data_IF_904370145415
#
_entry.id   IF_904370145415
#
_cell.length_a   1.000
_cell.length_b   1.000
_cell.length_c   1.000
_cell.angle_alpha   90.00
_cell.angle_beta   90.00
_cell.angle_gamma   90.00
#
_symmetry.space_group_name_H-M   'P 1'
#
loop_
_entity.id
_entity.type
_entity.pdbx_description
1 polymer ?
#
# COMPACT_ATOMS: atom_id res chain seq x y z
N UNK A 1 -15.89 16.68 -10.31
CA UNK A 1 -16.53 17.39 -8.63
C UNK A 1 -15.54 16.11 -8.09
N UNK A 2 -14.56 16.80 -6.91
CA UNK A 2 -13.52 16.06 -6.38
C UNK A 2 -14.75 15.11 -5.12
N UNK A 3 -14.26 14.05 -4.85
CA UNK A 3 -14.79 13.16 -4.09
C UNK A 3 -13.39 12.03 -3.59
N UNK A 4 -13.80 11.70 -2.98
CA UNK A 4 -12.82 10.81 -1.79
C UNK A 4 -12.58 9.07 -2.92
N UNK A 5 -11.77 8.27 -3.39
CA UNK A 5 -11.64 6.98 -4.01
C UNK A 5 -12.29 5.97 -2.85
N UNK A 6 -13.08 4.89 -3.08
CA UNK A 6 -13.42 4.30 -2.38
C UNK A 6 -12.75 3.28 -1.61
N UNK A 7 -11.07 2.47 -2.68
CA UNK A 7 -10.69 2.00 -1.92
C UNK A 7 -9.73 2.57 -0.55
N UNK A 8 -9.70 4.10 -0.94
CA UNK A 8 -9.03 5.01 0.26
C UNK A 8 -9.77 5.10 1.12
N UNK A 9 -11.32 5.35 0.92
CA UNK A 9 -11.96 5.40 2.28
C UNK A 9 -12.19 4.03 3.42
N UNK A 10 -11.51 3.14 2.43
CA UNK A 10 -11.97 1.78 3.27
C UNK A 10 -10.70 1.32 3.92
N UNK A 11 -9.91 1.52 3.36
CA UNK A 11 -8.60 1.76 4.02
C UNK A 11 -8.44 2.84 5.00
N UNK A 12 -8.86 3.74 4.98
CA UNK A 12 -8.87 4.72 6.41
C UNK A 12 -9.71 4.17 7.12
N UNK A 13 -10.56 3.31 6.60
CA UNK A 13 -11.61 2.49 8.17
C UNK A 13 -10.75 1.70 8.42
N UNK A 14 -10.04 0.72 7.82
CA UNK A 14 -9.36 -0.20 8.33
C UNK A 14 -8.27 0.31 9.58
N UNK A 15 -7.61 0.91 8.95
CA UNK A 15 -6.66 1.81 9.61
C UNK A 15 -6.91 2.35 11.11
N UNK A 16 -8.46 2.99 10.63
CA UNK A 16 -8.66 3.56 12.47
C UNK A 16 -9.37 2.62 13.49
N UNK A 17 -9.24 1.18 12.92
CA UNK A 17 -9.52 0.44 13.79
C UNK A 17 -8.66 -0.58 13.92
N UNK A 18 -7.28 -0.45 13.22
CA UNK A 18 -6.14 -1.23 13.17
C UNK A 18 -5.25 -1.36 14.90
N UNK A 19 -5.71 -1.94 15.42
CA UNK A 19 -4.57 -1.87 17.08
C UNK A 19 -4.21 -3.01 17.30
N UNK A 20 -3.11 -3.41 16.32
CA UNK A 20 -2.41 -4.53 15.59
C UNK A 20 -1.05 -4.31 15.61
N UNK A 21 -0.90 -3.39 14.96
CA UNK A 21 1.00 -3.25 15.26
C UNK A 21 1.38 -2.56 17.02
N UNK A 22 1.90 -3.46 17.17
CA UNK A 22 2.46 -2.57 18.70
C UNK A 22 3.53 -1.52 19.08
N UNK A 23 3.58 -0.78 17.64
CA UNK A 23 4.31 0.55 17.88
C UNK A 23 3.68 1.46 17.01
N UNK A 24 2.21 1.27 16.43
CA UNK A 24 1.18 2.97 16.37
C UNK A 24 0.73 2.97 17.75
N UNK A 25 0.85 4.38 17.81
CA UNK A 25 0.07 4.77 19.37
C UNK A 25 -1.47 4.97 19.50
N UNK A 26 -1.70 5.72 18.40
CA UNK A 26 -2.93 6.05 17.88
C UNK A 26 -3.17 6.75 16.30
N UNK A 27 -4.04 6.28 15.57
CA UNK A 27 -4.42 6.70 13.94
C UNK A 27 -5.86 7.42 13.93
N UNK A 28 -6.03 8.54 13.64
CA UNK A 28 -7.05 9.25 13.33
C UNK A 28 -6.87 9.80 12.21
N UNK A 29 -8.64 9.44 11.07
CA UNK A 29 -8.73 10.22 9.71
C UNK A 29 -10.17 10.92 9.62
N UNK A 30 -10.22 12.00 9.55
CA UNK A 30 -11.47 12.70 9.14
C UNK A 30 -11.56 13.46 7.56
N UNK A 31 -12.50 13.78 7.08
CA UNK A 31 -12.72 14.47 5.73
C UNK A 31 -14.00 15.84 6.48
N UNK A 32 -13.57 16.84 5.54
CA UNK A 32 -14.17 17.48 5.70
C UNK A 32 -15.25 17.76 4.68
N UNK A 33 -16.58 18.11 5.82
CA UNK A 33 -17.72 18.03 4.85
C UNK A 33 -18.27 19.29 4.44
N UNK A 34 -18.10 20.22 5.65
CA UNK A 34 -18.36 21.39 5.26
C UNK A 34 -17.79 22.87 4.77
N UNK A 35 -18.62 23.70 4.49
CA UNK A 35 -17.54 25.18 3.51
C UNK A 35 -17.21 25.70 4.29
N UNK A 36 -15.89 26.33 4.06
CA UNK A 36 -15.34 26.16 2.69
C UNK A 36 -14.49 24.63 2.96
N UNK A 37 -14.10 24.42 1.31
CA UNK A 37 -13.14 23.40 1.49
C UNK A 37 -11.92 23.44 1.75
N UNK A 38 -11.15 23.12 2.41
CA UNK A 38 -9.61 22.86 2.97
C UNK A 38 -8.81 22.53 1.45
N UNK A 39 -7.91 23.19 0.79
CA UNK A 39 -6.22 22.35 -0.02
C UNK A 39 -5.67 23.09 0.48
N UNK A 40 -4.73 22.60 1.74
CA UNK A 40 -3.84 22.88 2.24
C UNK A 40 -2.63 21.64 2.57
N UNK A 41 -1.29 21.31 2.59
CA UNK A 41 -0.67 20.25 2.83
C UNK A 41 0.35 21.03 4.13
N UNK A 42 -0.59 21.01 5.43
CA UNK A 42 -0.33 21.43 6.66
C UNK A 42 0.66 20.50 7.69
N UNK A 43 1.45 20.36 7.81
CA UNK A 43 2.27 19.59 9.04
C UNK A 43 2.25 19.87 10.26
N UNK A 44 2.42 19.20 11.89
CA UNK A 44 2.13 19.81 12.78
C UNK A 44 2.74 18.77 13.72
N UNK A 45 3.66 19.50 14.42
CA UNK A 45 4.32 17.84 15.14
C UNK A 45 4.10 18.82 16.54
N UNK A 46 3.67 17.97 17.56
CA UNK A 46 2.86 18.20 18.78
C UNK A 46 3.99 17.20 19.86
N UNK A 47 4.31 17.42 20.94
CA UNK A 47 4.86 16.80 22.37
C UNK A 47 4.18 17.02 23.50
N UNK A 48 3.41 15.79 24.10
CA UNK A 48 2.89 15.49 24.80
C UNK A 48 1.24 16.86 24.51
N UNK A 49 0.72 17.05 23.45
CA UNK A 49 -0.13 18.10 23.10
C UNK A 49 0.34 19.31 22.44
N UNK A 50 1.44 19.72 22.96
CA UNK A 50 1.90 21.46 23.14
C UNK A 50 2.53 21.46 21.18
N UNK A 51 2.45 22.15 20.55
CA UNK A 51 2.57 22.40 19.09
C UNK A 51 4.10 22.92 19.20
N UNK A 52 5.17 21.90 18.39
CA UNK A 52 6.86 22.53 18.25
C UNK A 52 7.06 22.69 17.57
N UNK A 53 6.69 22.05 16.02
CA UNK A 53 7.29 22.65 14.87
C UNK A 53 6.17 22.55 14.09
N UNK A 54 5.97 23.48 13.00
CA UNK A 54 4.92 23.36 12.02
C UNK A 54 5.78 23.58 10.00
N UNK A 55 5.07 22.84 9.21
CA UNK A 55 5.65 23.32 7.87
C UNK A 55 4.09 23.59 6.92
N UNK A 56 3.81 24.41 6.21
CA UNK A 56 3.25 24.50 5.06
C UNK A 56 3.86 24.86 3.79
N UNK A 57 3.16 24.02 2.85
CA UNK A 57 3.23 24.16 1.02
C UNK A 57 2.62 23.21 0.09
N UNK A 58 3.50 22.97 -0.70
CA UNK A 58 3.30 21.93 -1.30
C UNK A 58 2.96 20.82 -1.51
N UNK A 59 3.92 20.22 -0.70
CA UNK A 59 3.96 18.39 -0.41
C UNK A 59 2.81 18.18 0.05
N UNK A 60 2.42 17.27 -0.65
CA UNK A 60 1.42 16.11 -0.51
C UNK A 60 2.14 14.80 0.70
N UNK A 61 0.70 14.37 1.16
CA UNK A 61 1.37 13.25 2.10
C UNK A 61 1.04 12.28 1.35
N UNK A 62 2.37 11.89 0.90
CA UNK A 62 3.00 10.95 0.16
C UNK A 62 4.93 10.65 0.37
N UNK A 63 5.38 9.48 0.10
CA UNK A 63 6.65 8.64 0.48
C UNK A 63 7.47 9.94 -0.26
N UNK A 64 7.27 10.28 -1.83
CA UNK A 64 7.84 10.95 -2.26
C UNK A 64 8.26 12.28 -1.82
N UNK A 65 7.27 13.38 -1.03
CA UNK A 65 7.30 14.22 -0.82
C UNK A 65 8.09 14.34 0.26
N UNK A 66 8.38 12.97 0.89
CA UNK A 66 8.98 13.07 2.62
C UNK A 66 10.82 12.13 2.64
N UNK A 67 10.98 11.54 1.42
CA UNK A 67 11.99 10.79 1.16
C UNK A 67 12.77 11.13 -0.28
N UNK A 68 14.11 11.05 -0.31
CA UNK A 68 14.87 11.61 -1.97
C UNK A 68 13.99 11.23 -3.12
N UNK A 69 13.53 12.30 -4.18
CA UNK A 69 12.84 12.22 -4.85
C UNK A 69 12.54 13.17 -6.11
N UNK A 70 13.00 12.95 -6.92
CA UNK A 70 13.28 14.04 -8.47
C UNK A 70 12.47 15.04 -8.32
N UNK A 71 11.17 14.84 -7.62
CA UNK A 71 10.46 16.08 -7.52
C UNK A 71 10.82 17.07 -6.11
N UNK A 72 10.78 18.07 -6.55
CA UNK A 72 11.33 19.02 -5.19
C UNK A 72 10.21 20.10 -5.00
N UNK A 73 9.47 20.05 -3.88
CA UNK A 73 8.56 20.53 -2.78
C UNK A 73 8.87 21.90 -2.27
N UNK A 74 8.25 22.86 -2.39
CA UNK A 74 8.50 24.07 -1.61
C UNK A 74 7.47 24.01 -0.17
N UNK A 75 8.61 24.17 0.97
CA UNK A 75 7.41 24.28 2.30
C UNK A 75 8.52 24.93 3.00
N UNK A 76 7.29 26.12 3.77
CA UNK A 76 7.63 27.23 4.67
C UNK A 76 7.75 27.08 5.95
N UNK A 77 8.55 26.98 7.10
CA UNK A 77 8.38 26.97 8.48
C UNK A 77 6.69 28.20 8.39
N UNK A 78 5.87 27.68 9.49
CA UNK A 78 5.08 28.17 9.80
C UNK A 78 4.65 28.56 11.32
N UNK A 79 3.96 29.38 12.31
CA UNK A 79 3.75 29.44 13.47
C UNK A 79 3.40 28.28 14.29
N UNK A 80 4.06 27.23 14.99
CA UNK A 80 2.60 25.92 15.11
C UNK A 80 1.73 26.52 16.00
N UNK A 81 2.07 27.25 17.03
CA UNK A 81 0.70 27.49 17.78
C UNK A 81 -0.59 28.14 16.69
N UNK A 82 -0.23 28.68 16.02
CA UNK A 82 -1.26 29.34 15.63
C UNK A 82 -1.66 27.95 14.01
N UNK A 83 -0.88 27.50 13.78
CA UNK A 83 -0.97 26.59 12.97
C UNK A 83 -2.13 24.97 13.53
N UNK A 84 -1.53 24.65 14.56
CA UNK A 84 -2.28 23.68 15.95
C UNK A 84 -4.01 24.79 15.85
N UNK A 85 -4.09 25.99 16.06
CA UNK A 85 -5.50 26.39 16.25
C UNK A 85 -6.16 26.02 14.90
N UNK A 86 -5.51 26.87 13.74
CA UNK A 86 -6.15 26.09 12.20
C UNK A 86 -6.48 24.94 11.59
N UNK A 87 -5.40 23.46 12.08
CA UNK A 87 -6.05 22.47 12.27
C UNK A 87 -7.30 22.53 13.01
N UNK A 88 -7.30 22.83 14.25
CA UNK A 88 -8.53 22.53 15.57
C UNK A 88 -9.96 23.59 14.88
N UNK A 89 -9.45 24.60 14.03
CA UNK A 89 -10.70 24.98 13.48
C UNK A 89 -11.44 24.06 11.98
N UNK A 90 -10.21 23.56 11.55
CA UNK A 90 -11.06 22.70 10.43
C UNK A 90 -11.84 21.26 11.00
N UNK A 91 -10.89 20.98 12.09
CA UNK A 91 -11.67 19.70 12.93
C UNK A 91 -12.88 19.88 12.92
N UNK A 92 -13.42 21.10 13.62
CA UNK A 92 -14.81 21.18 13.73
C UNK A 92 -15.90 20.99 13.13
N UNK A 93 -15.36 21.09 12.11
CA UNK A 93 -15.98 21.00 10.51
C UNK A 93 -16.32 19.45 9.47
N UNK A 94 -15.20 18.63 10.03
CA UNK A 94 -14.58 17.42 9.67
C UNK A 94 -15.76 16.09 10.47
N UNK A 95 -15.97 15.36 9.98
CA UNK A 95 -16.50 13.76 10.41
C UNK A 95 -15.39 12.64 10.17
N UNK A 96 -15.21 11.99 11.39
CA UNK A 96 -14.22 10.52 11.20
C UNK A 96 -14.74 9.53 9.88
N UNK A 97 -13.84 9.02 9.32
CA UNK A 97 -13.87 8.36 8.24
C UNK A 97 -15.12 6.99 8.59
N UNK A 98 -14.98 6.70 9.63
CA UNK A 98 -15.42 5.77 10.46
C UNK A 98 -17.29 6.49 10.93
N UNK A 99 -17.66 7.12 11.11
CA UNK A 99 -18.87 7.82 11.16
C UNK A 99 -19.58 7.04 10.02
N UNK A 100 -21.14 6.36 10.98
CA UNK A 100 -21.95 5.91 10.19
C UNK A 100 -22.49 6.31 8.92
N UNK A 101 -22.52 8.10 8.63
CA UNK A 101 -22.89 8.91 8.21
C UNK A 101 -22.27 9.43 7.17
N UNK A 102 -21.01 9.07 7.43
CA UNK A 102 -19.80 9.35 6.60
C UNK A 102 -20.09 9.96 4.90
N UNK A 103 -20.90 8.79 4.41
CA UNK A 103 -21.10 8.76 2.92
C UNK A 103 -22.26 9.38 2.38
N UNK A 104 -23.20 10.15 3.45
CA UNK A 104 -24.62 10.87 3.24
C UNK A 104 -23.61 11.98 3.14
N UNK A 105 -22.39 12.36 3.83
CA UNK A 105 -21.76 13.63 4.24
C UNK A 105 -20.88 14.01 3.09
N UNK A 106 -20.18 13.26 3.04
CA UNK A 106 -18.72 12.71 1.80
C UNK A 106 -18.75 12.60 0.60
N UNK A 107 -18.19 12.45 -0.16
CA UNK A 107 -18.34 12.26 -1.85
C UNK A 107 -17.48 11.17 -1.76
N UNK A 108 -17.93 9.64 -1.55
CA UNK A 108 -17.31 8.45 -1.82
C UNK A 108 -17.41 7.94 -3.15
N UNK A 109 -16.50 7.64 -4.29
CA UNK A 109 -16.44 7.53 -5.19
C UNK A 109 -16.19 6.21 -5.83
N UNK A 110 -16.63 5.37 -6.34
CA UNK A 110 -16.31 3.79 -6.35
C UNK A 110 -14.74 4.39 -7.54
N UNK A 111 -13.56 3.66 -7.30
CA UNK A 111 -12.81 3.64 -7.81
C UNK A 111 -12.32 2.42 -7.92
N UNK A 112 -13.19 1.97 -9.05
CA UNK A 112 -13.19 0.43 -9.58
C UNK A 112 -11.92 0.51 -10.46
N UNK A 113 -10.52 0.99 -10.05
CA UNK A 113 -9.47 0.43 -10.55
C UNK A 113 -9.64 -0.56 -11.35
N UNK A 114 -10.63 -1.01 -11.86
CA UNK A 114 -10.22 -1.56 -13.62
C UNK A 114 -9.49 -0.79 -14.08
N UNK A 115 -8.48 -1.40 -14.63
CA UNK A 115 -7.24 -1.34 -15.24
C UNK A 115 -7.67 -0.77 -16.93
N UNK A 116 -8.82 -1.12 -17.15
CA UNK A 116 -9.92 -0.77 -18.25
C UNK A 116 -9.89 0.98 -18.37
N UNK A 117 -9.98 1.44 -17.37
CA UNK A 117 -10.14 2.98 -17.01
C UNK A 117 -8.58 4.04 -17.10
N UNK A 118 -7.40 3.40 -16.32
CA UNK A 118 -6.05 3.44 -16.50
C UNK A 118 -5.70 3.07 -18.02
N UNK A 119 -5.75 2.28 -18.60
CA UNK A 119 -5.20 1.55 -19.51
C UNK A 119 -6.06 2.75 -20.86
N UNK A 120 -7.04 3.18 -20.69
CA UNK A 120 -7.47 3.84 -22.11
C UNK A 120 -6.76 5.09 -22.79
N UNK A 121 -5.86 5.39 -21.67
CA UNK A 121 -5.15 6.51 -21.95
C UNK A 121 -4.00 6.79 -21.87
N UNK A 122 -2.74 5.59 -21.59
CA UNK A 122 -1.68 5.34 -21.72
C UNK A 122 -1.67 3.64 -21.64
N UNK A 123 -0.32 2.98 -21.97
CA UNK A 123 -0.36 1.77 -22.27
C UNK A 123 0.87 1.85 -20.87
N UNK A 124 0.12 1.77 -19.69
CA UNK A 124 0.92 1.64 -18.55
C UNK A 124 2.34 0.56 -18.10
N UNK A 125 3.30 0.79 -17.66
CA UNK A 125 4.24 -0.05 -17.77
C UNK A 125 3.70 -1.25 -17.15
N UNK A 126 4.07 -2.20 -17.20
CA UNK A 126 3.83 -4.00 -16.25
C UNK A 126 4.66 -4.87 -16.34
N UNK A 127 4.77 -5.81 -15.70
CA UNK A 127 5.46 -6.85 -15.33
C UNK A 127 4.76 -8.07 -14.89
N UNK A 128 5.12 -9.68 -15.42
CA UNK A 128 4.83 -10.51 -15.09
C UNK A 128 5.47 -11.51 -14.18
N UNK A 129 5.40 -11.90 -12.87
CA UNK A 129 6.34 -12.38 -12.27
C UNK A 129 5.72 -13.81 -12.01
N UNK A 130 6.53 -14.69 -11.94
CA UNK A 130 5.68 -15.75 -11.69
C UNK A 130 6.19 -16.82 -10.41
N UNK A 131 4.95 -17.54 -9.73
CA UNK A 131 5.31 -17.70 -8.59
C UNK A 131 6.17 -19.03 -8.33
N UNK A 132 6.75 -19.77 -9.64
CA UNK A 132 7.09 -21.22 -9.78
C UNK A 132 8.47 -20.83 -9.83
N UNK A 133 9.59 -21.92 -9.59
CA UNK A 133 10.57 -21.85 -9.53
C UNK A 133 11.11 -21.80 -11.27
N UNK A 134 12.72 -21.66 -12.12
CA UNK A 134 12.51 -21.45 -13.08
C UNK A 134 12.45 -23.11 -13.92
N UNK A 135 12.50 -24.22 -13.04
CA UNK A 135 12.13 -25.23 -13.62
C UNK A 135 10.45 -25.50 -14.10
N UNK A 136 9.42 -24.64 -13.71
CA UNK A 136 8.07 -25.05 -13.33
C UNK A 136 7.71 -25.47 -12.77
N UNK A 137 8.11 -25.37 -11.47
CA UNK A 137 7.99 -26.13 -10.51
C UNK A 137 7.29 -25.47 -8.95
N UNK A 138 6.90 -25.44 -8.43
CA UNK A 138 6.90 -25.06 -6.79
C UNK A 138 8.16 -24.86 -6.09
N UNK A 139 8.38 -23.93 -5.45
CA UNK A 139 9.72 -24.21 -4.76
C UNK A 139 9.53 -24.55 -3.22
N UNK A 140 10.46 -25.64 -2.78
CA UNK A 140 10.12 -26.58 -1.57
C UNK A 140 10.47 -25.29 -0.32
N UNK A 141 11.50 -24.35 -0.67
CA UNK A 141 11.70 -23.49 0.65
C UNK A 141 11.93 -21.98 -0.04
N UNK A 142 11.34 -21.92 -0.96
CA UNK A 142 10.96 -20.74 -1.64
C UNK A 142 10.30 -20.13 -2.22
N UNK A 143 10.02 -18.90 -2.67
CA UNK A 143 9.01 -17.96 -3.12
C UNK A 143 7.65 -18.11 -1.79
N UNK A 144 6.54 -18.87 -2.50
CA UNK A 144 5.35 -18.75 -1.24
C UNK A 144 5.77 -19.48 0.05
N UNK A 145 6.55 -21.15 -0.47
CA UNK A 145 6.83 -21.65 0.79
C UNK A 145 8.26 -21.53 1.44
N UNK A 146 8.45 -20.35 1.22
CA UNK A 146 10.14 -19.78 1.96
C UNK A 146 9.87 -19.91 3.24
N UNK A 147 9.12 -20.07 4.01
CA UNK A 147 8.67 -20.16 5.75
C UNK A 147 8.75 -21.70 5.72
N UNK A 148 8.70 -22.60 4.88
CA UNK A 148 8.29 -24.12 4.91
C UNK A 148 9.84 -24.78 5.70
N UNK A 149 10.32 -24.37 6.30
CA UNK A 149 11.46 -24.98 7.74
C UNK A 149 11.78 -24.72 8.78
N UNK A 150 12.48 -25.42 9.37
CA UNK A 150 12.62 -25.80 11.20
C UNK A 150 12.91 -24.35 11.73
N UNK A 151 12.10 -23.36 12.39
CA UNK A 151 12.56 -22.51 12.92
C UNK A 151 12.33 -20.94 12.13
N UNK A 152 11.54 -21.36 11.15
CA UNK A 152 11.21 -20.01 11.20
C UNK A 152 9.36 -19.86 10.93
N UNK A 153 9.07 -18.87 11.03
CA UNK A 153 7.50 -18.68 10.87
C UNK A 153 6.81 -18.87 9.47
N UNK A 154 6.04 -20.25 9.35
CA UNK A 154 5.97 -21.29 8.19
C UNK A 154 4.90 -20.23 7.26
N UNK A 155 4.31 -19.33 7.08
CA UNK A 155 3.88 -17.95 6.37
C UNK A 155 4.70 -17.35 5.68
N UNK A 156 5.94 -17.21 6.25
CA UNK A 156 7.07 -16.26 5.54
C UNK A 156 7.12 -16.71 3.74
N UNK A 157 6.94 -15.44 3.17
CA UNK A 157 6.98 -15.69 1.44
C UNK A 157 7.22 -14.49 1.17
N UNK A 158 8.13 -14.71 0.06
CA UNK A 158 8.41 -13.34 -0.72
C UNK A 158 7.79 -13.53 -2.79
N UNK A 159 7.69 -12.31 -3.31
CA UNK A 159 7.56 -12.94 -4.75
C UNK A 159 9.04 -13.09 -5.41
N UNK A 160 9.62 -13.67 -6.10
CA UNK A 160 10.77 -13.94 -7.23
C UNK A 160 10.94 -11.95 -7.95
N UNK A 161 11.47 -11.96 -8.10
CA UNK A 161 12.10 -10.78 -9.04
C UNK A 161 13.23 -11.41 -9.69
N UNK A 162 13.15 -11.56 -11.22
CA UNK A 162 14.42 -12.23 -12.41
C UNK A 162 15.38 -10.20 -12.26
N UNK A 163 16.39 -10.90 -12.49
CA UNK A 163 18.04 -9.68 -12.34
C UNK A 163 17.55 -8.88 -13.53
N UNK A 164 16.79 -8.99 -14.65
CA UNK A 164 16.41 -8.08 -15.88
C UNK A 164 15.23 -6.92 -15.38
N UNK A 165 14.14 -7.81 -14.41
CA UNK A 165 13.47 -6.69 -13.93
C UNK A 165 13.86 -5.81 -12.72
N UNK A 166 14.39 -6.11 -11.73
CA UNK A 166 15.78 -5.62 -11.05
C UNK A 166 16.23 -4.56 -11.32
N UNK A 167 17.23 -4.97 -12.56
CA UNK A 167 18.05 -4.14 -13.39
C UNK A 167 17.34 -2.89 -13.97
N UNK A 168 15.84 -3.44 -14.55
CA UNK A 168 15.25 -2.26 -15.10
C UNK A 168 14.26 -0.88 -14.51
N UNK A 169 14.76 -1.26 -13.06
CA UNK A 169 14.34 -0.28 -12.07
C UNK A 169 12.76 0.07 -11.92
N UNK A 170 12.01 -1.38 -12.86
CA UNK A 170 10.51 -1.06 -12.33
C UNK A 170 10.00 -1.04 -11.25
N UNK A 171 10.58 -1.30 -10.17
CA UNK A 171 10.05 -1.49 -8.82
C UNK A 171 11.38 -0.30 -8.27
N UNK A 172 10.72 0.75 -7.17
CA UNK A 172 11.72 1.20 -6.35
C UNK A 172 12.87 0.06 -5.49
N UNK A 173 13.98 0.44 -5.69
CA UNK A 173 15.44 0.06 -5.07
C UNK A 173 15.73 0.65 -3.92
N UNK A 174 17.00 0.15 -3.38
CA UNK A 174 17.18 0.99 -1.67
C UNK A 174 16.62 0.77 -0.86
N UNK A 175 15.61 -0.56 -1.18
CA UNK A 175 15.00 -1.28 0.02
C UNK A 175 13.46 -0.12 0.08
N UNK A 176 13.75 0.69 -0.82
CA UNK A 176 12.27 1.78 -0.40
C UNK A 176 11.16 1.00 -0.66
N UNK A 177 10.09 1.60 0.46
CA UNK A 177 9.11 0.74 0.30
C UNK A 177 7.36 1.56 -0.24
N UNK A 178 6.87 0.67 -1.38
CA UNK A 178 5.64 0.94 -2.35
C UNK A 178 4.52 0.55 -1.67
N UNK A 179 3.48 1.24 -2.09
CA UNK A 179 2.14 0.07 -2.09
C UNK A 179 1.57 -0.39 -3.63
N UNK A 180 0.92 -1.70 -3.30
CA UNK A 180 0.45 -2.41 -3.91
C UNK A 180 -0.71 -2.74 -4.00
N UNK A 181 -1.91 -2.06 -4.19
CA UNK A 181 -3.01 -2.22 -4.43
C UNK A 181 -3.44 -3.65 -5.61
N UNK A 182 -4.02 -4.29 -4.67
CA UNK A 182 -4.35 -5.74 -5.14
C UNK A 182 -5.68 -5.93 -6.23
N UNK A 183 -6.06 -7.29 -6.78
CA UNK A 183 -6.94 -7.33 -7.78
C UNK A 183 -8.35 -7.60 -7.03
N UNK A 184 -7.93 -8.06 -5.59
CA UNK A 184 -9.21 -8.57 -4.45
C UNK A 184 -9.42 -7.11 -3.27
N UNK A 185 -8.97 -5.75 -3.98
CA UNK A 185 -9.42 -4.38 -3.37
C UNK A 185 -8.35 -4.79 -1.65
N UNK A 186 -7.45 -5.12 -1.56
CA UNK A 186 -6.20 -5.13 -0.53
C UNK A 186 -4.96 -3.96 -1.27
N UNK A 187 -4.38 -4.04 0.23
CA UNK A 187 -3.13 -2.99 0.06
C UNK A 187 -2.04 -3.39 0.48
N UNK A 188 -1.07 -3.67 0.08
CA UNK A 188 0.43 -4.29 0.39
C UNK A 188 1.72 -3.35 0.51
N UNK A 189 1.90 -2.97 1.66
CA UNK A 189 3.44 -2.38 1.77
C UNK A 189 4.63 -3.46 1.41
N UNK A 190 5.10 -3.09 0.09
CA UNK A 190 6.00 -4.20 -0.52
C UNK A 190 7.62 -3.45 -0.45
N UNK A 191 8.85 -4.27 -0.65
CA UNK A 191 10.07 -3.35 -0.61
C UNK A 191 10.98 -4.67 -1.77
N UNK A 192 11.92 -4.43 -2.29
CA UNK A 192 12.73 -5.30 -3.00
C UNK A 192 13.86 -5.54 -1.85
N UNK A 193 13.93 -6.87 -1.28
CA UNK A 193 14.97 -7.15 -0.84
C UNK A 193 15.96 -8.42 -1.34
N UNK A 194 17.10 -8.91 -0.39
CA UNK A 194 17.82 -9.86 -0.63
C UNK A 194 19.01 -9.56 -1.55
N UNK A 195 19.83 -10.46 -1.97
CA UNK A 195 20.82 -10.06 -2.33
C UNK A 195 20.56 -10.18 -4.41
N UNK A 196 21.29 -8.76 -4.74
CA UNK A 196 20.37 -8.23 -5.66
C UNK A 196 19.03 -7.93 -6.36
N UNK A 197 18.50 -7.54 -5.16
CA UNK A 197 17.06 -7.23 -5.42
C UNK A 197 16.00 -8.51 -5.85
N UNK A 198 16.53 -9.43 -5.27
CA UNK A 198 15.85 -10.69 -5.85
C UNK A 198 14.02 -11.20 -5.47
N UNK A 199 13.50 -9.76 -4.68
CA UNK A 199 12.84 -11.01 -3.53
C UNK A 199 11.55 -9.49 -3.25
N UNK A 200 10.74 -9.49 -3.49
CA UNK A 200 9.26 -8.70 -3.47
C UNK A 200 8.99 -9.17 -1.63
N UNK A 201 9.03 -8.11 -0.85
CA UNK A 201 8.77 -8.97 0.37
C UNK A 201 8.48 -7.60 0.93
N UNK A 202 7.03 -7.73 2.30
CA UNK A 202 6.62 -6.93 3.25
C UNK A 202 7.22 -6.29 4.03
N UNK A 203 7.69 -5.21 4.78
CA UNK A 203 8.67 -4.70 5.40
C UNK A 203 8.39 -4.58 7.41
N UNK A 204 7.26 -5.04 7.66
CA UNK A 204 7.45 -5.53 9.14
C UNK A 204 7.16 -6.71 9.15
N UNK A 205 6.75 -7.91 8.00
CA UNK A 205 6.66 -9.05 8.20
C UNK A 205 6.73 -9.70 6.94
N UNK A 206 7.59 -10.99 6.62
CA UNK A 206 7.25 -11.77 5.18
C UNK A 206 5.63 -12.60 5.43
N UNK A 207 5.69 -12.78 6.47
CA UNK A 207 4.44 -13.77 6.79
C UNK A 207 3.26 -13.59 6.39
N UNK A 208 2.85 -11.85 6.32
CA UNK A 208 2.18 -10.84 5.72
C UNK A 208 1.52 -11.26 4.18
N UNK A 209 2.95 -10.82 3.21
CA UNK A 209 2.91 -11.78 2.06
C UNK A 209 2.35 -13.53 1.72
N UNK A 210 2.49 -14.25 2.41
CA UNK A 210 2.25 -15.15 2.30
C UNK A 210 0.84 -15.72 3.01
N UNK A 211 0.65 -14.96 4.05
CA UNK A 211 -1.12 -15.15 4.37
C UNK A 211 -1.92 -14.61 3.70
N UNK A 212 -1.44 -13.49 2.79
CA UNK A 212 -2.34 -12.84 1.86
C UNK A 212 -2.43 -14.57 0.52
N UNK A 213 -1.51 -14.79 0.00
CA UNK A 213 -1.29 -15.69 -0.93
C UNK A 213 -2.30 -16.58 -0.59
N UNK A 214 -1.68 -17.58 0.48
CA UNK A 214 -2.63 -18.32 1.45
C UNK A 214 -4.07 -18.35 1.31
N UNK A 215 -5.00 -17.43 1.72
CA UNK A 215 -6.03 -16.79 1.70
C UNK A 215 -6.36 -16.76 0.08
N UNK A 216 -5.85 -16.20 -0.71
CA UNK A 216 -6.00 -16.06 -2.16
C UNK A 216 -6.61 -17.58 -2.71
N UNK A 217 -5.20 -18.66 -2.49
CA UNK A 217 -5.20 -19.88 -2.77
C UNK A 217 -6.10 -20.64 -2.12
N UNK A 218 -6.69 -20.46 -0.87
CA UNK A 218 -7.56 -21.43 -0.46
C UNK A 218 -6.84 -22.13 0.65
N UNK A 219 -5.98 -21.95 0.92
CA UNK A 219 -4.35 -23.01 1.73
C UNK A 219 -4.41 -22.52 3.45
N UNK A 220 -4.59 -23.61 3.80
CA UNK A 220 -4.32 -22.82 5.77
C UNK A 220 -3.12 -22.01 5.58
N UNK A 221 -3.33 -21.59 6.70
CA UNK A 221 -1.97 -20.21 7.08
C UNK A 221 -1.36 -21.15 7.68
N UNK A 222 0.08 -21.20 7.65
CA UNK A 222 1.70 -22.09 7.55
C UNK A 222 1.61 -23.46 6.93
N UNK A 223 -0.09 -23.91 5.94
CA UNK A 223 0.45 -25.05 5.29
C UNK A 223 1.05 -24.35 4.49
N UNK A 224 1.54 -25.61 3.36
CA UNK A 224 2.86 -25.92 2.44
C UNK A 224 2.03 -25.61 1.34
N UNK A 225 1.91 -24.52 0.32
CA UNK A 225 1.53 -24.45 -1.11
C UNK A 225 2.15 -25.17 -2.09
N UNK A 226 1.09 -26.01 -2.69
CA UNK A 226 1.53 -27.10 -4.00
C UNK A 226 1.36 -26.14 -5.01
N UNK A 227 2.17 -27.23 -6.17
CA UNK A 227 1.40 -26.68 -7.34
C UNK A 227 -0.08 -26.78 -7.68
N UNK A 228 -0.38 -27.81 -7.52
CA UNK A 228 -1.95 -28.22 -7.31
C UNK A 228 -2.43 -26.99 -7.32
N UNK A 229 -2.48 -26.18 -5.62
CA UNK A 229 -2.98 -24.95 -5.17
C UNK A 229 -2.65 -24.08 -6.31
N UNK A 230 -1.85 -23.51 -6.90
CA UNK A 230 -2.16 -22.47 -8.12
C UNK A 230 -2.74 -23.42 -9.36
N UNK A 231 -2.73 -24.37 -9.66
CA UNK A 231 -2.97 -24.56 -10.90
C UNK A 231 -4.68 -24.69 -10.78
N UNK A 232 -5.29 -25.25 -9.78
CA UNK A 232 -6.92 -25.07 -9.23
C UNK A 232 -7.61 -24.18 -8.99
N UNK A 233 -6.55 -23.18 -8.87
CA UNK A 233 -6.78 -21.08 -8.68
C UNK A 233 -6.63 -20.95 -9.69
N UNK A 234 -6.19 -21.76 -11.09
CA UNK A 234 -6.08 -21.07 -12.52
C UNK A 234 -4.47 -20.04 -12.79
N UNK A 235 -3.58 -19.72 -11.71
CA UNK A 235 -2.92 -19.00 -12.42
C UNK A 235 -1.76 -19.41 -11.74
N UNK A 236 -0.07 -19.01 -11.90
CA UNK A 236 0.98 -19.37 -12.01
C UNK A 236 2.16 -17.99 -11.58
N UNK A 237 0.99 -16.85 -11.53
CA UNK A 237 2.01 -16.04 -11.58
C UNK A 237 1.14 -14.34 -11.22
N UNK A 238 1.87 -13.41 -11.15
CA UNK A 238 1.16 -12.42 -10.66
C UNK A 238 1.67 -11.27 -11.42
N UNK A 239 0.61 -9.91 -11.73
CA UNK A 239 1.15 -8.86 -12.95
C UNK A 239 1.14 -7.57 -12.20
N UNK A 240 2.16 -7.00 -11.97
CA UNK A 240 1.92 -5.81 -11.80
C UNK A 240 2.40 -4.62 -12.54
N UNK A 241 1.08 -3.69 -12.46
CA UNK A 241 1.66 -2.85 -13.25
C UNK A 241 1.73 -1.06 -12.58
N UNK A 242 2.84 -0.69 -13.15
CA UNK A 242 3.38 0.84 -12.35
C UNK A 242 1.96 1.90 -12.42
N UNK A 243 1.59 2.44 -11.38
CA UNK A 243 0.82 3.19 -11.35
C UNK A 243 1.22 4.94 -11.66
N UNK A 244 2.37 5.13 -10.58
CA UNK A 244 3.19 6.06 -10.83
C UNK A 244 4.82 5.22 -9.52
N UNK A 245 5.99 6.23 -9.18
CA UNK A 245 6.73 5.74 -8.30
C UNK A 245 6.70 5.15 -7.13
N UNK A 246 5.08 5.23 -6.57
CA UNK A 246 4.98 4.47 -5.18
C UNK A 246 3.46 3.84 -5.10
N UNK A 247 3.24 3.88 -6.18
CA UNK A 247 1.76 2.79 -6.32
C UNK A 247 1.73 2.02 -7.51
N UNK A 248 1.60 0.89 -7.55
CA UNK A 248 1.29 -0.21 -8.48
C UNK A 248 0.51 -0.81 -7.84
N UNK A 249 -0.06 -1.48 -9.09
CA UNK A 249 -1.46 -2.25 -8.89
C UNK A 249 -0.98 -3.76 -9.25
N UNK A 250 -1.21 -4.74 -8.19
CA UNK A 250 -0.97 -5.97 -8.80
C UNK A 250 -2.31 -7.29 -8.37
N UNK A 251 -2.59 -7.69 -10.17
CA UNK A 251 -3.39 -8.49 -10.64
C UNK A 251 -2.85 -9.92 -10.01
N UNK A 252 -3.51 -10.71 -8.78
CA UNK A 252 -3.70 -12.11 -9.07
C UNK A 252 -4.65 -12.59 -9.46
N UNK A 253 -5.68 -11.64 -10.12
CA UNK A 253 -7.53 -12.77 -10.81
C UNK A 253 -7.01 -13.61 -11.20
N UNK A 254 -8.33 -14.32 -11.04
CA UNK A 254 -8.78 -15.91 -11.65
C UNK A 254 -8.73 -15.34 -13.66
N UNK A 255 -7.96 -16.14 -14.62
CA UNK A 255 -8.34 -15.78 -15.58
C UNK A 255 -9.74 -16.48 -15.99
N UNK A 256 -10.71 -15.68 -16.98
CA UNK A 256 -11.72 -15.85 -17.27
C UNK A 256 -11.62 -17.28 -18.61
#
# INVERSE_FOLDING_TARGET
MDGIPSSWHNEFKELHHCKQLATIDDFSCSYVYEMPAVRSNLYVWTKEGNPTTAFMGSAPFCQDAFLPSTVEDIMEPVDPKESLVFYDTICNRSMFCTHAEIEENVRVKNDDLTLTELSSQTALEHVTLSLLTKDGTIGRKSGLNWGQRAHRNPNQAYIPVPIEIARKRFFPNEKQQFTVQTDDHKSLILRLEQEKDKALTTPLSNSLLGEYFRRRLGVGNGDFVTEEDLYRYGRTDVTFTKIDEEQFYMDFSRPC
#
